data_IF_188434468037
#
_entry.id   IF_188434468037
#
_cell.length_a   1.000
_cell.length_b   1.000
_cell.length_c   1.000
_cell.angle_alpha   90.00
_cell.angle_beta   90.00
_cell.angle_gamma   90.00
#
_symmetry.space_group_name_H-M   'P 1'
#
loop_
_entity.id
_entity.type
_entity.pdbx_description
1 polymer ?
#
# COMPACT_ATOMS: atom_id res chain seq x y z
N UNK A 1 24.64 -15.93 11.30
CA UNK A 1 24.28 -15.27 11.94
C UNK A 1 24.26 -13.80 11.18
N UNK A 2 25.13 -12.91 10.79
CA UNK A 2 24.89 -11.99 9.51
C UNK A 2 23.40 -12.25 8.60
N UNK A 3 23.45 -13.13 7.73
CA UNK A 3 22.28 -13.09 6.72
C UNK A 3 21.01 -12.87 7.56
N UNK A 4 20.52 -13.22 9.05
CA UNK A 4 19.44 -12.78 9.41
C UNK A 4 19.37 -11.12 10.19
N UNK A 5 20.02 -11.18 10.66
CA UNK A 5 20.65 -9.53 10.95
C UNK A 5 19.97 -8.26 10.01
N UNK A 6 20.57 -9.21 8.34
CA UNK A 6 20.08 -8.24 7.64
C UNK A 6 18.81 -8.52 6.90
N UNK A 7 18.21 -10.14 6.97
CA UNK A 7 16.74 -9.79 6.60
C UNK A 7 16.03 -9.34 7.49
N UNK A 8 16.35 -9.46 8.88
CA UNK A 8 14.97 -8.37 9.64
C UNK A 8 15.52 -6.92 9.48
N UNK A 9 16.56 -6.45 9.27
CA UNK A 9 16.80 -5.40 8.89
C UNK A 9 15.86 -4.83 7.54
N UNK A 10 15.71 -5.00 6.31
CA UNK A 10 15.17 -5.29 5.45
C UNK A 10 13.73 -5.18 5.63
N UNK A 11 13.26 -6.51 6.75
CA UNK A 11 11.95 -6.80 6.91
C UNK A 11 11.06 -5.38 7.44
N UNK A 12 11.86 -4.57 8.68
CA UNK A 12 11.55 -3.54 9.25
C UNK A 12 11.70 -2.79 8.36
N UNK A 13 12.34 -2.24 7.05
CA UNK A 13 12.39 -1.56 6.25
C UNK A 13 10.81 -1.60 5.12
N UNK A 14 10.68 -2.92 5.43
CA UNK A 14 9.05 -3.18 4.47
C UNK A 14 8.08 -2.86 5.42
N UNK A 15 7.82 -2.94 6.86
CA UNK A 15 7.24 -2.76 7.13
C UNK A 15 6.88 -1.43 7.90
N UNK A 16 7.96 -0.17 8.12
CA UNK A 16 7.97 0.93 8.18
C UNK A 16 7.25 1.73 6.48
N UNK A 17 7.79 1.12 5.69
CA UNK A 17 7.57 1.78 4.28
C UNK A 17 5.73 1.43 3.74
N UNK A 18 5.55 -0.10 4.49
CA UNK A 18 3.85 -0.45 4.53
C UNK A 18 3.17 -0.12 5.12
N UNK A 19 3.36 0.19 6.78
CA UNK A 19 2.65 1.40 7.59
C UNK A 19 2.67 3.08 6.79
N UNK A 20 3.58 3.35 6.50
CA UNK A 20 3.33 4.93 5.96
C UNK A 20 1.97 4.76 4.97
N UNK A 21 2.43 3.88 3.83
CA UNK A 21 1.41 3.69 2.57
C UNK A 21 -0.03 3.08 3.09
N UNK A 22 -0.09 2.49 4.40
CA UNK A 22 -1.85 2.47 4.89
C UNK A 22 -1.59 3.47 5.13
N UNK A 23 -1.12 4.44 5.94
CA UNK A 23 -1.67 6.18 6.80
C UNK A 23 -2.47 6.66 5.73
N UNK A 24 -1.38 6.64 4.35
CA UNK A 24 -1.65 7.31 3.15
C UNK A 24 -3.26 6.69 2.58
N UNK A 25 -3.42 5.27 2.96
CA UNK A 25 -4.77 4.77 2.17
C UNK A 25 -5.52 5.16 3.08
N UNK A 26 -5.55 5.08 4.37
CA UNK A 26 -6.73 5.74 5.46
C UNK A 26 -7.48 7.36 5.36
N UNK A 27 -6.05 8.42 4.97
CA UNK A 27 -6.52 9.33 4.70
C UNK A 27 -6.89 9.62 3.46
N UNK A 28 -6.61 8.67 2.45
CA UNK A 28 -7.73 8.79 1.05
C UNK A 28 -9.11 8.27 1.34
N UNK A 29 -9.49 7.33 2.00
CA UNK A 29 -10.59 6.91 2.62
C UNK A 29 -11.38 8.06 3.36
N UNK A 30 -10.62 8.95 4.09
CA UNK A 30 -11.30 9.93 4.97
C UNK A 30 -11.62 11.04 3.97
N UNK A 31 -10.42 11.65 3.14
CA UNK A 31 -10.89 12.45 1.93
C UNK A 31 -12.24 12.33 0.82
N UNK A 32 -12.17 11.11 0.88
CA UNK A 32 -13.21 10.44 -0.32
C UNK A 32 -14.77 10.79 0.31
N UNK A 33 -14.92 10.38 2.05
CA UNK A 33 -15.84 10.81 2.45
C UNK A 33 -16.42 12.14 2.76
N UNK A 34 -15.13 13.17 2.64
CA UNK A 34 -15.54 14.72 2.65
C UNK A 34 -15.86 15.60 1.60
N UNK A 35 -15.67 14.18 0.11
CA UNK A 35 -15.66 14.71 -1.27
C UNK A 35 -14.96 15.64 -1.88
N UNK A 36 -13.65 15.34 -1.18
CA UNK A 36 -12.22 16.04 -0.93
C UNK A 36 -11.51 14.52 -2.50
N UNK A 37 -11.97 14.71 -3.12
CA UNK A 37 -10.92 13.45 -4.32
C UNK A 37 -9.91 13.80 -4.75
N UNK A 38 -9.29 15.04 -5.02
CA UNK A 38 -8.41 15.78 -5.38
C UNK A 38 -6.92 15.13 -4.13
N UNK A 39 -7.64 15.60 -3.04
CA UNK A 39 -6.43 14.94 -2.15
C UNK A 39 -6.59 13.53 -1.60
N UNK A 40 -7.25 13.05 -1.59
CA UNK A 40 -7.80 11.29 -1.80
C UNK A 40 -6.76 10.75 -3.12
N UNK A 41 -6.56 11.25 -4.45
CA UNK A 41 -5.97 10.85 -5.36
C UNK A 41 -4.21 10.92 -4.90
N UNK A 42 -4.09 12.20 -4.90
CA UNK A 42 -2.76 12.53 -3.91
C UNK A 42 -2.11 11.66 -3.13
N UNK A 43 -2.94 10.87 -2.04
CA UNK A 43 -2.99 10.22 -0.97
C UNK A 43 -2.78 8.54 -1.36
N UNK A 44 -3.28 8.21 -2.74
CA UNK A 44 -3.34 7.20 -2.96
C UNK A 44 -2.25 6.91 -3.67
N UNK A 45 -1.81 8.07 -4.33
CA UNK A 45 -0.22 7.99 -5.14
C UNK A 45 0.84 8.37 -4.55
N UNK A 46 0.48 8.69 -2.85
CA UNK A 46 1.96 8.44 -1.94
C UNK A 46 1.86 7.12 -1.54
N UNK A 47 0.97 6.66 -1.49
CA UNK A 47 0.88 5.46 -0.42
C UNK A 47 1.04 4.28 -1.68
N UNK A 48 0.95 4.55 -3.15
CA UNK A 48 1.85 3.86 -3.95
C UNK A 48 3.12 3.64 -4.16
N UNK A 49 3.80 5.18 -4.11
CA UNK A 49 5.35 4.80 -3.65
C UNK A 49 6.30 4.47 -2.94
N UNK A 50 5.31 4.53 -1.70
CA UNK A 50 5.45 3.81 -0.28
C UNK A 50 5.43 2.44 -0.70
N UNK A 51 4.77 1.54 -1.08
CA UNK A 51 4.24 -0.08 -1.73
C UNK A 51 5.27 -0.32 -2.58
N UNK A 52 5.43 0.55 -3.90
CA UNK A 52 6.44 0.29 -5.04
C UNK A 52 7.90 0.06 -3.97
N UNK A 53 8.27 0.91 -2.75
CA UNK A 53 9.44 1.01 -2.55
C UNK A 53 9.91 -0.94 -1.78
N UNK A 54 8.62 -0.91 -1.03
CA UNK A 54 8.56 -2.19 -0.17
C UNK A 54 8.82 -3.57 -0.93
N UNK A 55 8.02 -3.18 -2.23
CA UNK A 55 7.77 -4.18 -2.68
C UNK A 55 9.33 -4.85 -3.51
N UNK A 56 9.76 -3.48 -3.95
CA UNK A 56 11.25 -3.74 -4.32
C UNK A 56 12.06 -4.51 -3.30
N UNK A 57 12.19 -3.92 -2.31
CA UNK A 57 13.23 -4.81 -1.33
C UNK A 57 12.40 -5.93 -1.23
N UNK A 58 11.26 -6.63 -1.13
CA UNK A 58 10.94 -7.59 -0.82
C UNK A 58 11.21 -8.51 -2.56
N UNK A 59 10.99 -8.21 -3.57
CA UNK A 59 11.60 -8.95 -4.93
C UNK A 59 12.71 -8.93 -4.57
N UNK A 60 13.63 -8.13 -4.43
CA UNK A 60 15.22 -8.18 -4.21
C UNK A 60 15.79 -9.58 -3.25
N UNK A 61 14.77 -9.57 -1.91
CA UNK A 61 15.19 -11.13 -1.19
C UNK A 61 15.00 -12.12 -1.64
N UNK A 62 13.56 -12.23 -2.42
CA UNK A 62 13.01 -13.77 -3.07
C UNK A 62 14.06 -14.03 -4.33
N UNK A 63 14.37 -12.76 -4.72
CA UNK A 63 15.33 -13.17 -6.22
C UNK A 63 16.67 -13.67 -5.48
N UNK A 64 17.27 -13.19 -4.29
CA UNK A 64 18.16 -13.84 -3.61
C UNK A 64 17.96 -14.93 -3.24
N UNK A 65 17.34 -15.23 -2.70
CA UNK A 65 16.71 -16.86 -2.29
C UNK A 65 16.87 -17.74 -3.46
N UNK A 66 16.21 -17.18 -4.47
CA UNK A 66 16.07 -18.24 -5.64
C UNK A 66 17.67 -18.64 -6.22
N UNK A 67 18.15 -17.76 -6.23
CA UNK A 67 19.67 -17.75 -6.95
C UNK A 67 20.94 -18.31 -5.98
N UNK A 68 20.69 -17.87 -4.53
CA UNK A 68 21.42 -18.21 -3.80
C UNK A 68 21.22 -19.45 -2.93
N UNK A 69 19.94 -20.19 -2.87
CA UNK A 69 19.52 -21.37 -1.80
C UNK A 69 18.87 -20.73 -1.18
N UNK A 70 17.99 -21.20 -0.23
CA UNK A 70 17.16 -20.88 0.94
C UNK A 70 17.81 -19.84 2.31
N UNK A 71 16.84 -18.92 2.10
CA UNK A 71 17.08 -17.79 3.49
C UNK A 71 16.66 -18.71 4.60
N UNK A 72 17.74 -18.26 5.63
CA UNK A 72 17.31 -18.84 7.24
C UNK A 72 15.27 -18.15 7.30
N UNK A 73 15.02 -18.87 8.43
CA UNK A 73 13.33 -18.76 8.38
C UNK A 73 13.91 -17.53 9.26
N UNK A 74 12.71 -16.14 8.96
CA UNK A 74 12.24 -15.22 10.02
C UNK A 74 11.16 -15.01 9.76
N UNK A 75 10.58 -15.22 10.85
CA UNK A 75 8.81 -14.88 11.38
C UNK A 75 8.99 -13.51 10.92
N UNK A 76 10.06 -12.75 11.13
CA UNK A 76 9.98 -11.05 10.90
C UNK A 76 9.33 -10.71 10.02
N UNK A 77 10.29 -11.22 9.02
CA UNK A 77 10.34 -11.36 7.37
C UNK A 77 8.94 -11.35 6.82
N UNK A 78 8.67 -12.68 7.24
CA UNK A 78 7.03 -13.25 6.99
C UNK A 78 6.10 -12.46 7.36
N UNK A 79 6.16 -11.50 8.20
CA UNK A 79 5.44 -10.97 9.08
C UNK A 79 4.94 -9.62 8.07
N UNK A 80 6.14 -8.71 7.82
CA UNK A 80 6.66 -8.48 6.50
C UNK A 80 5.65 -8.14 5.56
N UNK A 81 5.98 -9.38 4.93
CA UNK A 81 5.29 -9.83 3.20
C UNK A 81 3.80 -9.60 3.46
N UNK A 82 3.56 -10.48 4.56
CA UNK A 82 1.69 -10.52 4.68
C UNK A 82 0.73 -9.02 5.10
N UNK A 83 1.84 -7.99 5.71
CA UNK A 83 1.71 -6.70 5.86
C UNK A 83 1.89 -6.34 4.34
N UNK A 84 2.50 -6.06 4.07
CA UNK A 84 3.16 -5.56 2.73
C UNK A 84 2.14 -5.94 1.65
N UNK A 85 1.16 -7.10 1.70
CA UNK A 85 0.35 -7.55 0.77
C UNK A 85 -0.92 -7.41 1.03
N UNK A 86 -1.21 -7.18 2.26
CA UNK A 86 -2.66 -6.87 2.65
C UNK A 86 -2.55 -5.25 2.30
N UNK A 87 -1.86 -4.42 2.57
CA UNK A 87 -1.70 -2.86 2.74
C UNK A 87 -1.86 -2.75 0.91
N UNK A 88 -1.30 -3.53 -0.18
CA UNK A 88 -1.41 -3.37 -1.51
C UNK A 88 -2.78 -3.78 -1.99
N UNK A 89 -3.21 -4.40 -1.31
CA UNK A 89 -4.78 -4.46 -1.65
C UNK A 89 -5.54 -3.88 -1.13
N UNK A 90 -5.30 -3.14 0.23
CA UNK A 90 -6.56 -2.10 0.76
C UNK A 90 -5.79 -1.14 -0.45
N UNK A 91 -4.71 -0.14 -0.95
CA UNK A 91 -4.79 0.62 -2.06
C UNK A 91 -5.37 0.22 -3.31
N UNK A 92 -5.63 -0.74 -3.92
CA UNK A 92 -6.38 -1.29 -5.19
C UNK A 92 -8.05 -1.17 -4.85
N UNK A 93 -8.33 -1.95 -3.75
CA UNK A 93 -9.31 -1.26 -3.36
C UNK A 93 -9.78 0.32 -2.71
N UNK A 94 -8.76 0.50 -1.98
CA UNK A 94 -9.30 2.38 -2.32
C UNK A 94 -9.29 3.18 -3.68
N UNK A 95 -8.71 2.69 -4.94
CA UNK A 95 -8.47 3.03 -5.96
C UNK A 95 -9.40 3.32 -6.80
N UNK A 96 -10.00 1.58 -6.62
CA UNK A 96 -11.36 1.16 -7.00
C UNK A 96 -12.30 1.88 -6.86
N UNK A 97 -12.92 2.41 -4.92
CA UNK A 97 -13.63 3.25 -4.36
C UNK A 97 -13.49 4.46 -5.05
N UNK A 98 -12.33 5.00 -4.59
CA UNK A 98 -12.35 6.43 -5.32
C UNK A 98 -13.04 7.00 -6.85
N UNK A 99 -12.83 5.94 -7.33
CA UNK A 99 -13.21 5.84 -8.99
C UNK A 99 -14.93 5.59 -8.94
N UNK A 100 -15.35 4.95 -8.28
CA UNK A 100 -16.50 4.65 -7.64
C UNK A 100 -17.20 6.17 -7.14
N UNK A 101 -16.56 6.82 -6.12
CA UNK A 101 -17.23 7.80 -4.77
C UNK A 101 -17.48 9.15 -6.21
N UNK A 102 -16.45 9.19 -6.88
CA UNK A 102 -16.62 10.20 -8.06
C UNK A 102 -17.79 10.27 -9.30
N UNK A 103 -17.76 8.79 -9.49
CA UNK A 103 -19.36 8.62 -10.43
C UNK A 103 -20.43 9.05 -9.83
N UNK A 104 -20.35 8.29 -8.71
CA UNK A 104 -21.55 8.80 -7.59
C UNK A 104 -22.05 10.08 -7.50
N UNK A 105 -20.89 10.71 -7.06
CA UNK A 105 -21.21 12.22 -6.34
C UNK A 105 -21.32 12.82 -8.13
N UNK A 106 -21.21 12.58 -9.71
CA UNK A 106 -21.39 13.24 -10.78
C UNK A 106 -22.85 13.06 -11.02
N UNK A 107 -23.42 11.86 -10.67
CA UNK A 107 -24.97 11.64 -10.65
C UNK A 107 -25.57 12.33 -9.62
N UNK A 108 -24.99 12.42 -8.63
CA UNK A 108 -25.97 13.26 -7.28
C UNK A 108 -26.11 14.72 -8.13
N UNK A 109 -24.81 15.31 -8.60
CA UNK A 109 -25.19 16.81 -8.70
C UNK A 109 -26.07 16.62 -10.21
N UNK A 110 -25.26 15.72 -11.07
CA UNK A 110 -27.04 16.19 -12.12
C UNK A 110 -28.30 15.91 -11.89
N UNK A 111 -28.52 15.07 -10.85
CA UNK A 111 -30.30 15.16 -10.29
C UNK A 111 -30.75 16.28 -9.41
N UNK A 112 -29.41 16.86 -8.83
CA UNK A 112 -30.12 18.32 -7.98
C UNK A 112 -29.77 19.16 -8.67
N UNK A 113 -28.99 19.35 -10.26
CA UNK A 113 -28.89 20.66 -10.82
C UNK A 113 -30.36 20.60 -11.53
N UNK A 114 -31.03 19.77 -11.75
CA UNK A 114 -32.47 18.84 -12.49
C UNK A 114 -33.85 19.20 -12.04
N UNK A 115 -33.28 19.98 -10.66
CA UNK A 115 -34.56 20.21 -9.66
C UNK A 115 -34.37 21.89 -9.95
#
# INVERSE_FOLDING_TARGET
MENLEQLNLIAMRIILDAGDARDFVTKAFEAMGQRDFESADEHLRAAFEKLKSAHRQQTEVIQHEVAAGSLPPSLLFNHAQDTLMVVGSELNLARSLLAIFINIDRRLAQLEAGR
#
